data_IF_558453125794
#
_entry.id   IF_558453125794
#
_cell.length_a   1.000
_cell.length_b   1.000
_cell.length_c   1.000
_cell.angle_alpha   90.00
_cell.angle_beta   90.00
_cell.angle_gamma   90.00
#
_symmetry.space_group_name_H-M   'P 1'
#
loop_
_entity.id
_entity.type
_entity.pdbx_description
1 polymer ?
#
# COMPACT_ATOMS: atom_id res chain seq x y z
N UNK A 1 -14.64 25.62 49.00
CA UNK A 1 -15.99 24.39 49.12
C UNK A 1 -17.31 25.10 48.21
N UNK A 2 -17.11 24.12 46.87
CA UNK A 2 -17.73 24.33 45.89
C UNK A 2 -17.85 23.08 44.83
N UNK A 3 -17.65 21.89 45.26
CA UNK A 3 -17.25 20.47 44.73
C UNK A 3 -18.44 19.26 44.82
N UNK A 4 -19.53 20.11 45.75
CA UNK A 4 -20.57 18.78 46.01
C UNK A 4 -22.14 19.57 45.91
N UNK A 5 -22.50 20.45 44.44
CA UNK A 5 -24.27 20.29 43.76
C UNK A 5 -24.79 19.86 42.56
N UNK A 6 -23.97 19.09 41.78
CA UNK A 6 -24.50 18.74 40.59
C UNK A 6 -24.02 17.29 40.75
N UNK A 7 -24.34 16.59 41.84
CA UNK A 7 -25.18 15.53 41.60
C UNK A 7 -26.51 14.85 41.57
N UNK A 8 -27.25 15.79 41.52
CA UNK A 8 -28.69 15.68 41.66
C UNK A 8 -29.32 16.10 40.39
N UNK A 9 -29.49 15.65 39.16
CA UNK A 9 -30.20 15.20 37.75
C UNK A 9 -30.39 13.72 37.36
N UNK A 10 -30.68 12.86 38.33
CA UNK A 10 -31.28 11.71 37.80
C UNK A 10 -32.28 12.27 37.72
N UNK A 11 -32.93 10.72 36.65
CA UNK A 11 -34.66 10.72 36.67
C UNK A 11 -35.17 11.21 35.56
N UNK A 12 -35.53 10.39 33.94
CA UNK A 12 -36.18 9.82 33.26
C UNK A 12 -35.87 9.95 32.03
N UNK A 13 -35.71 8.02 31.53
CA UNK A 13 -36.90 7.69 30.95
C UNK A 13 -36.43 6.19 30.82
N UNK A 14 -37.24 5.86 31.77
CA UNK A 14 -37.29 4.47 31.95
C UNK A 14 -38.14 4.01 30.76
N UNK A 15 -37.88 2.63 30.63
CA UNK A 15 -38.29 1.33 29.97
C UNK A 15 -39.26 1.48 28.48
N UNK A 16 -39.06 0.39 27.54
CA UNK A 16 -40.11 0.05 27.07
C UNK A 16 -39.57 -1.47 26.21
N UNK A 17 -39.39 -2.19 27.50
CA UNK A 17 -39.50 -4.12 27.68
C UNK A 17 -40.75 -4.65 27.28
N UNK A 18 -41.21 -4.99 26.42
CA UNK A 18 -42.49 -6.10 26.32
C UNK A 18 -42.17 -6.56 24.86
N UNK A 19 -41.66 -7.87 24.93
CA UNK A 19 -42.29 -9.38 25.29
C UNK A 19 -43.88 -9.73 24.22
N UNK A 20 -43.23 -10.34 23.16
CA UNK A 20 -44.38 -11.37 23.04
C UNK A 20 -43.72 -12.32 22.16
N UNK A 21 -43.74 -13.63 22.92
CA UNK A 21 -43.64 -15.09 22.51
C UNK A 21 -44.79 -15.81 22.31
N UNK A 22 -45.54 -16.80 21.32
CA UNK A 22 -46.19 -16.82 20.70
C UNK A 22 -46.46 -17.79 19.91
N UNK A 23 -46.45 -19.19 20.30
CA UNK A 23 -46.79 -20.52 19.66
C UNK A 23 -48.13 -21.07 19.97
N UNK A 24 -48.78 -21.24 19.57
CA UNK A 24 -49.73 -22.34 19.45
C UNK A 24 -51.23 -22.27 18.27
N UNK A 25 -50.94 -23.10 17.24
CA UNK A 25 -51.94 -24.17 17.07
C UNK A 25 -51.82 -24.74 15.67
N UNK A 26 -51.73 -26.59 15.85
CA UNK A 26 -52.12 -27.00 15.11
C UNK A 26 -53.50 -27.07 15.24
N UNK A 27 -55.07 -27.24 14.05
CA UNK A 27 -54.75 -28.53 13.58
C UNK A 27 -55.53 -28.73 11.97
N UNK A 28 -55.44 -29.76 11.14
CA UNK A 28 -56.40 -30.66 10.50
C UNK A 28 -56.41 -30.34 9.13
N UNK A 29 -55.42 -31.84 9.02
CA UNK A 29 -55.58 -32.91 7.75
C UNK A 29 -57.09 -32.52 6.54
N UNK A 30 -56.48 -32.14 5.23
CA UNK A 30 -57.55 -32.04 4.26
C UNK A 30 -56.78 -33.14 2.69
N UNK A 31 -57.35 -34.04 2.79
CA UNK A 31 -56.95 -34.61 1.70
C UNK A 31 -57.20 -34.05 0.36
N UNK A 32 -56.23 -33.66 -0.15
CA UNK A 32 -56.36 -32.79 -1.84
C UNK A 32 -55.60 -34.23 -2.71
N UNK A 33 -56.71 -34.62 -3.83
CA UNK A 33 -56.63 -35.60 -4.79
C UNK A 33 -55.24 -34.96 -5.47
N UNK A 34 -54.43 -36.49 -5.84
CA UNK A 34 -52.94 -36.18 -7.17
C UNK A 34 -53.64 -35.62 -8.50
N UNK A 35 -53.23 -34.39 -8.93
CA UNK A 35 -53.05 -34.60 -9.98
C UNK A 35 -51.97 -35.12 -10.87
N UNK A 36 -52.82 -35.49 -12.10
CA UNK A 36 -52.04 -36.49 -13.32
C UNK A 36 -50.89 -35.82 -13.42
N UNK A 37 -50.07 -37.44 -13.65
CA UNK A 37 -48.51 -36.70 -14.26
C UNK A 37 -48.87 -35.88 -15.43
N UNK A 38 -47.62 -34.59 -15.25
CA UNK A 38 -47.35 -33.69 -16.12
C UNK A 38 -46.27 -34.49 -16.96
N UNK A 39 -46.51 -34.66 -18.59
CA UNK A 39 -45.23 -35.10 -19.67
C UNK A 39 -43.53 -34.57 -18.73
N UNK A 40 -43.05 -35.26 -17.88
CA UNK A 40 -41.94 -34.89 -18.32
C UNK A 40 -41.11 -34.29 -19.20
N UNK A 41 -40.52 -33.27 -19.28
CA UNK A 41 -39.64 -32.43 -20.09
C UNK A 41 -38.55 -32.59 -19.79
N UNK A 42 -37.56 -33.72 -20.50
CA UNK A 42 -36.75 -33.95 -20.44
C UNK A 42 -35.79 -33.14 -20.54
N UNK A 43 -34.96 -32.10 -19.51
CA UNK A 43 -34.06 -31.01 -19.86
C UNK A 43 -33.37 -31.49 -20.65
N UNK A 44 -32.75 -30.39 -21.88
CA UNK A 44 -31.52 -30.58 -22.92
C UNK A 44 -30.53 -30.31 -22.24
N UNK A 45 -29.70 -31.43 -21.91
CA UNK A 45 -28.73 -31.57 -21.05
C UNK A 45 -27.55 -31.12 -21.73
N UNK A 46 -27.34 -29.70 -21.13
CA UNK A 46 -25.98 -28.52 -21.54
C UNK A 46 -24.92 -29.44 -20.92
N UNK A 47 -23.98 -29.17 -21.61
CA UNK A 47 -22.88 -30.45 -21.02
C UNK A 47 -22.25 -29.12 -20.04
N UNK A 48 -22.07 -29.61 -18.88
CA UNK A 48 -20.78 -28.91 -18.43
C UNK A 48 -19.68 -28.00 -19.17
N UNK A 49 -19.19 -27.11 -18.71
CA UNK A 49 -18.13 -26.25 -19.32
C UNK A 49 -17.06 -27.11 -18.52
N UNK A 50 -16.16 -27.72 -19.84
CA UNK A 50 -15.20 -28.67 -19.42
C UNK A 50 -14.37 -28.35 -18.05
N UNK A 51 -13.71 -29.05 -17.33
CA UNK A 51 -12.65 -28.36 -16.20
C UNK A 51 -11.71 -27.99 -16.36
N UNK A 52 -11.22 -26.91 -16.03
CA UNK A 52 -10.18 -26.08 -16.44
C UNK A 52 -8.61 -26.96 -16.83
N UNK A 53 -8.50 -27.41 -17.88
CA UNK A 53 -7.33 -28.23 -18.17
C UNK A 53 -6.15 -28.18 -16.73
N UNK A 54 -5.83 -28.24 -15.82
CA UNK A 54 -4.98 -28.56 -15.26
C UNK A 54 -3.46 -28.78 -16.16
N UNK A 55 -3.17 -27.70 -17.14
CA UNK A 55 -2.05 -27.82 -17.83
C UNK A 55 -0.83 -27.06 -16.79
N UNK A 56 0.10 -28.15 -16.12
CA UNK A 56 1.24 -27.03 -15.46
C UNK A 56 1.74 -26.38 -15.87
N UNK A 57 1.55 -24.87 -15.09
CA UNK A 57 1.74 -23.73 -15.92
C UNK A 57 3.40 -23.82 -15.39
N UNK A 58 4.30 -23.59 -16.30
CA UNK A 58 5.55 -23.56 -16.43
C UNK A 58 6.12 -22.99 -15.08
N UNK A 59 6.66 -23.08 -14.09
CA UNK A 59 7.10 -21.41 -12.91
C UNK A 59 7.81 -20.81 -13.77
N UNK A 60 7.31 -19.35 -13.32
CA UNK A 60 7.98 -18.45 -13.43
C UNK A 60 9.51 -18.56 -13.49
N UNK A 61 9.60 -18.63 -14.50
CA UNK A 61 11.54 -18.40 -14.57
C UNK A 61 12.13 -17.45 -14.04
N UNK A 62 12.94 -17.51 -13.13
CA UNK A 62 13.68 -16.24 -12.31
C UNK A 62 14.14 -15.51 -13.79
N UNK A 63 14.20 -14.01 -13.00
CA UNK A 63 14.48 -13.37 -14.25
C UNK A 63 15.65 -13.15 -14.54
N UNK A 64 16.24 -12.68 -15.94
CA UNK A 64 17.90 -13.14 -15.91
C UNK A 64 18.29 -11.29 -15.26
N UNK A 65 19.21 -11.07 -14.31
CA UNK A 65 19.41 -10.40 -13.63
C UNK A 65 20.09 -8.70 -14.61
N UNK A 66 20.87 -9.55 -15.94
CA UNK A 66 20.82 -8.32 -16.62
C UNK A 66 19.55 -7.61 -17.61
N UNK A 67 18.11 -8.22 -17.56
CA UNK A 67 16.94 -7.45 -17.43
C UNK A 67 16.18 -6.84 -15.94
N UNK A 68 16.45 -7.31 -15.07
CA UNK A 68 16.39 -6.21 -13.54
C UNK A 68 17.23 -5.08 -13.93
N UNK A 69 18.19 -5.19 -14.10
CA UNK A 69 19.38 -3.83 -14.50
C UNK A 69 19.23 -2.87 -15.60
N UNK A 70 18.23 -3.47 -16.30
CA UNK A 70 18.08 -2.79 -17.58
C UNK A 70 16.73 -2.13 -16.98
N UNK A 71 15.66 -2.77 -16.30
CA UNK A 71 14.60 -2.14 -15.90
C UNK A 71 14.60 -1.30 -14.98
N UNK A 72 15.33 -1.35 -14.23
CA UNK A 72 15.62 -0.67 -13.29
C UNK A 72 16.23 0.90 -13.58
N UNK A 73 16.84 1.16 -14.33
CA UNK A 73 17.45 2.67 -14.60
C UNK A 73 16.20 3.41 -15.26
N UNK A 74 14.97 2.59 -15.75
CA UNK A 74 13.66 3.72 -16.00
C UNK A 74 12.79 3.65 -15.08
N UNK A 75 13.08 2.71 -13.98
CA UNK A 75 12.05 2.22 -12.43
C UNK A 75 12.49 3.46 -11.51
N UNK A 76 13.81 3.30 -11.17
CA UNK A 76 14.13 4.07 -9.97
C UNK A 76 14.17 5.37 -10.11
N UNK A 77 13.27 5.93 -10.40
CA UNK A 77 13.79 7.61 -10.71
C UNK A 77 13.83 8.69 -9.37
N UNK A 78 14.50 9.36 -9.22
CA UNK A 78 14.58 10.26 -8.57
C UNK A 78 12.95 11.03 -7.45
N UNK A 79 13.09 11.32 -6.68
CA UNK A 79 12.30 11.93 -6.21
C UNK A 79 12.60 13.50 -5.72
N UNK A 80 12.12 14.46 -5.98
CA UNK A 80 12.34 15.85 -5.62
C UNK A 80 11.53 16.08 -3.83
N UNK A 81 12.09 17.18 -3.36
CA UNK A 81 11.66 17.61 -2.28
C UNK A 81 11.71 19.38 -2.23
N UNK A 82 10.70 20.20 -1.86
CA UNK A 82 10.81 21.38 -1.29
C UNK A 82 12.05 22.17 -0.54
N UNK A 83 12.37 23.08 -0.40
CA UNK A 83 13.17 24.09 0.22
C UNK A 83 12.59 23.51 1.80
N UNK A 84 13.74 23.04 2.44
CA UNK A 84 13.80 22.90 3.95
C UNK A 84 12.26 21.63 3.90
N UNK A 85 12.19 21.01 3.27
CA UNK A 85 10.91 19.79 3.62
C UNK A 85 11.50 18.18 3.30
N UNK A 86 11.42 17.67 4.22
CA UNK A 86 11.39 16.09 3.99
C UNK A 86 10.06 15.09 3.70
N UNK A 87 8.73 16.39 3.83
CA UNK A 87 7.77 15.15 3.42
C UNK A 87 7.59 14.59 1.68
N UNK A 88 6.63 13.65 1.64
CA UNK A 88 6.14 13.35 0.42
C UNK A 88 5.28 13.87 -0.54
N UNK A 89 5.43 14.35 -1.42
CA UNK A 89 4.79 15.18 -2.15
C UNK A 89 3.43 13.84 -3.24
N UNK A 90 2.31 14.56 -3.43
CA UNK A 90 1.17 13.32 -4.20
C UNK A 90 2.75 13.12 -5.24
N UNK A 91 2.71 13.54 -5.97
CA UNK A 91 4.17 13.33 -7.52
C UNK A 91 4.73 12.22 -6.81
N UNK A 92 5.87 12.38 -5.63
CA UNK A 92 6.64 11.72 -4.53
C UNK A 92 5.82 10.31 -4.38
N UNK A 93 5.02 10.16 -3.67
CA UNK A 93 4.81 9.26 -3.59
C UNK A 93 3.48 8.41 -4.83
N UNK A 94 3.47 9.13 -6.10
CA UNK A 94 3.57 8.01 -7.24
C UNK A 94 4.44 7.31 -7.52
N UNK A 95 5.57 7.69 -8.08
CA UNK A 95 6.76 7.76 -8.12
C UNK A 95 7.26 6.02 -6.75
N UNK A 96 6.91 6.22 -5.69
CA UNK A 96 7.44 5.22 -4.93
C UNK A 96 6.55 4.68 -4.92
N UNK A 97 5.14 4.59 -5.26
CA UNK A 97 4.42 2.85 -5.78
C UNK A 97 4.82 2.50 -6.85
N UNK A 98 5.42 2.96 -7.89
CA UNK A 98 5.71 2.32 -9.22
C UNK A 98 7.17 1.64 -8.60
N UNK A 99 7.73 2.45 -7.67
CA UNK A 99 9.23 1.37 -7.38
C UNK A 99 8.85 0.29 -7.07
N UNK A 100 7.72 0.29 -5.51
CA UNK A 100 7.28 -0.71 -4.85
C UNK A 100 6.81 -2.18 -6.01
N UNK A 101 6.14 -1.19 -6.74
CA UNK A 101 5.35 -2.12 -7.82
C UNK A 101 6.41 -3.26 -8.40
N UNK A 102 7.46 -2.61 -8.83
CA UNK A 102 8.56 -3.17 -9.39
C UNK A 102 9.37 -4.16 -8.62
N UNK A 103 9.79 -3.39 -7.27
CA UNK A 103 10.59 -4.25 -6.19
C UNK A 103 9.86 -5.35 -5.38
N UNK A 104 8.08 -5.86 -5.81
CA UNK A 104 7.53 -6.85 -5.47
C UNK A 104 7.49 -8.11 -6.56
N UNK A 105 7.79 -6.98 -7.91
CA UNK A 105 7.71 -8.20 -8.88
C UNK A 105 9.23 -8.68 -8.67
N UNK A 106 10.20 -8.28 -8.56
CA UNK A 106 11.69 -8.74 -8.58
C UNK A 106 11.99 -8.67 -7.21
N UNK A 107 11.25 -10.01 -6.16
CA UNK A 107 12.17 -10.44 -5.13
C UNK A 107 13.24 -10.55 -5.05
N UNK A 108 13.84 -10.52 -3.84
CA UNK A 108 15.35 -10.85 -3.42
C UNK A 108 16.13 -9.34 -3.92
N UNK A 109 15.76 -8.18 -4.89
CA UNK A 109 16.33 -7.35 -5.30
C UNK A 109 16.49 -6.20 -4.46
N UNK A 110 17.73 -5.65 -3.47
CA UNK A 110 17.76 -4.74 -2.78
C UNK A 110 18.12 -3.33 -3.64
N UNK A 111 17.85 -2.24 -3.15
CA UNK A 111 18.15 -1.10 -3.26
C UNK A 111 18.53 -0.13 -2.09
N UNK A 112 19.33 1.49 -2.21
CA UNK A 112 19.44 1.67 -1.43
C UNK A 112 19.57 3.34 -1.90
N UNK A 113 18.71 4.27 -0.85
CA UNK A 113 18.18 5.19 -1.31
C UNK A 113 18.84 6.00 -0.80
N UNK A 114 19.31 6.64 -1.20
CA UNK A 114 20.52 8.02 -1.47
C UNK A 114 20.16 9.75 -0.71
N UNK A 115 19.88 10.01 0.52
CA UNK A 115 19.50 11.52 0.50
C UNK A 115 20.11 12.57 0.60
N UNK A 116 19.81 13.76 -0.44
CA UNK A 116 20.38 14.63 -0.52
C UNK A 116 20.07 15.89 -0.44
N UNK A 117 20.95 17.31 -0.14
CA UNK A 117 20.15 19.03 0.00
C UNK A 117 20.88 19.24 -1.65
N UNK A 118 19.96 20.61 -1.16
CA UNK A 118 21.09 21.56 -1.44
C UNK A 118 21.87 22.61 -0.66
N UNK A 119 22.86 23.49 -0.96
CA UNK A 119 24.12 23.53 -0.67
C UNK A 119 23.86 24.91 0.24
N UNK A 120 22.38 24.56 0.54
CA UNK A 120 21.95 25.93 1.70
C UNK A 120 22.02 25.27 3.06
N UNK A 121 22.76 25.88 4.44
CA UNK A 121 22.76 25.49 5.58
C UNK A 121 24.24 25.02 5.64
N UNK A 122 24.47 24.54 7.06
CA UNK A 122 25.39 23.84 7.55
C UNK A 122 25.60 22.11 6.86
N UNK A 123 26.73 21.83 6.79
CA UNK A 123 26.80 20.31 6.08
C UNK A 123 26.16 19.42 7.09
N UNK A 124 26.12 19.38 8.77
CA UNK A 124 25.91 18.92 9.10
C UNK A 124 24.21 18.80 9.52
N UNK A 125 23.71 19.81 9.10
CA UNK A 125 22.42 20.06 8.96
C UNK A 125 21.71 19.54 7.86
N UNK A 126 22.49 19.63 6.67
CA UNK A 126 22.43 18.85 5.56
C UNK A 126 22.12 17.70 5.63
N UNK A 127 23.41 17.07 6.38
CA UNK A 127 23.48 15.58 6.67
C UNK A 127 22.35 14.71 7.68
N UNK A 128 21.68 15.40 8.15
CA UNK A 128 20.31 15.00 9.20
C UNK A 128 19.49 15.45 8.23
N UNK A 129 19.35 16.44 7.34
CA UNK A 129 18.18 16.73 6.51
C UNK A 129 17.58 15.70 5.73
N UNK A 130 18.76 15.37 4.65
CA UNK A 130 19.14 14.39 3.71
C UNK A 130 18.55 13.29 4.69
N UNK A 131 19.47 12.57 5.73
CA UNK A 131 18.75 11.30 6.49
C UNK A 131 17.56 11.66 6.36
N UNK A 132 16.54 12.28 6.80
CA UNK A 132 15.30 12.34 7.21
C UNK A 132 14.22 11.91 6.15
N UNK A 133 14.62 12.88 4.50
CA UNK A 133 14.59 12.30 3.40
C UNK A 133 14.29 11.08 2.94
N UNK A 134 16.02 10.10 3.39
CA UNK A 134 15.94 8.99 2.79
C UNK A 134 14.92 8.08 3.43
N UNK A 135 14.75 8.53 5.04
CA UNK A 135 14.03 7.18 5.89
C UNK A 135 12.51 7.82 5.77
N UNK A 136 11.82 8.49 5.36
CA UNK A 136 10.60 9.17 5.24
C UNK A 136 10.26 8.37 3.59
N UNK A 137 11.55 8.27 2.60
CA UNK A 137 10.83 7.16 1.40
C UNK A 137 11.16 5.95 1.23
N UNK A 138 12.04 5.20 2.20
CA UNK A 138 12.22 3.77 2.70
C UNK A 138 10.70 3.63 3.50
N UNK A 139 10.42 4.21 5.01
CA UNK A 139 9.19 3.73 5.55
C UNK A 139 8.38 3.92 4.63
N UNK A 140 7.59 4.95 3.50
CA UNK A 140 6.51 4.52 2.70
C UNK A 140 6.85 3.60 1.77
N UNK A 141 7.88 2.97 1.66
CA UNK A 141 8.08 1.82 0.45
C UNK A 141 7.66 0.57 1.58
N UNK A 142 8.33 0.71 2.68
CA UNK A 142 7.81 -0.55 3.74
C UNK A 142 6.45 -0.30 4.08
N UNK A 143 5.28 0.77 4.21
CA UNK A 143 3.87 0.73 4.39
C UNK A 143 3.67 0.38 2.89
N UNK A 144 4.21 -0.14 1.64
CA UNK A 144 3.92 -0.37 0.61
C UNK A 144 3.78 -1.78 1.14
N UNK A 145 4.43 -2.42 1.54
CA UNK A 145 4.61 -3.64 1.75
C UNK A 145 5.91 -3.98 1.22
N UNK A 146 7.04 -3.46 1.02
CA UNK A 146 8.33 -3.66 0.68
C UNK A 146 9.23 -4.40 2.11
N UNK A 147 9.81 -5.67 1.85
CA UNK A 147 10.54 -5.86 3.15
C UNK A 147 11.63 -4.82 3.39
N UNK A 148 11.92 -4.13 4.69
CA UNK A 148 13.10 -3.35 4.93
C UNK A 148 14.11 -3.99 4.70
N UNK A 149 14.23 -5.47 4.92
CA UNK A 149 15.87 -6.33 4.81
C UNK A 149 16.18 -5.80 3.32
N UNK A 150 15.55 -5.62 2.34
CA UNK A 150 16.16 -5.12 0.58
C UNK A 150 16.23 -3.67 0.54
N UNK A 151 15.62 -2.91 1.72
CA UNK A 151 16.02 -1.44 1.52
C UNK A 151 17.12 -0.97 3.06
N UNK A 152 17.97 -0.13 1.97
CA UNK A 152 18.62 0.62 2.92
C UNK A 152 18.70 2.44 2.69
N UNK A 153 19.11 2.97 3.32
CA UNK A 153 19.55 4.53 3.30
C UNK A 153 21.04 4.77 3.86
N UNK A 154 20.82 6.15 3.42
CA UNK A 154 22.12 6.92 3.65
C UNK A 154 22.15 8.29 3.06
N UNK A 155 22.59 9.50 4.18
CA UNK A 155 22.45 10.54 3.62
C UNK A 155 23.64 11.04 2.96
N UNK A 156 24.04 12.13 2.07
CA UNK A 156 25.30 12.43 1.81
C UNK A 156 24.99 14.35 1.59
N UNK A 157 24.07 14.74 2.46
CA UNK A 157 23.76 16.04 1.97
C UNK A 157 23.62 17.26 1.36
N UNK A 158 24.22 17.89 1.04
CA UNK A 158 25.13 18.56 -0.12
C UNK A 158 26.03 18.06 -0.90
N UNK A 159 26.70 17.13 -0.14
CA UNK A 159 28.66 16.61 -0.43
C UNK A 159 28.25 16.16 -2.19
N UNK A 160 27.50 15.69 -2.61
CA UNK A 160 26.93 15.30 -4.00
C UNK A 160 26.13 15.84 -4.80
N UNK A 161 26.13 17.28 -5.52
CA UNK A 161 24.98 17.71 -5.93
C UNK A 161 25.30 17.30 -7.41
N UNK A 162 23.94 17.10 -8.29
CA UNK A 162 23.87 17.18 -9.35
C UNK A 162 23.77 18.19 -10.33
N UNK A 163 23.70 19.40 -9.62
CA UNK A 163 23.60 20.67 -10.95
C UNK A 163 24.73 21.36 -9.38
N UNK A 164 26.11 21.73 -9.72
CA UNK A 164 26.23 22.52 -8.83
C UNK A 164 25.98 24.09 -8.99
N UNK A 165 25.22 24.54 -9.92
CA UNK A 165 24.94 25.99 -10.02
C UNK A 165 24.25 26.36 -8.68
N UNK A 166 24.52 27.75 -8.64
CA UNK A 166 24.22 28.27 -7.40
C UNK A 166 22.84 29.31 -7.35
N UNK A 167 21.86 28.55 -7.91
CA UNK A 167 20.34 28.99 -8.48
C UNK A 167 19.41 28.28 -8.11
N UNK A 168 18.02 28.55 -7.65
CA UNK A 168 16.68 27.58 -7.25
C UNK A 168 16.91 26.81 -8.37
N UNK A 169 17.15 26.50 -9.83
CA UNK A 169 16.75 25.74 -10.56
C UNK A 169 17.90 24.63 -10.43
N UNK A 170 18.91 24.67 -10.51
CA UNK A 170 19.99 24.19 -9.65
C UNK A 170 19.88 23.23 -8.09
N UNK A 171 19.36 23.73 -7.28
CA UNK A 171 18.56 23.18 -5.97
C UNK A 171 18.00 22.69 -6.15
N UNK A 172 16.52 23.23 -6.82
CA UNK A 172 15.72 22.34 -7.25
C UNK A 172 15.87 20.84 -7.61
N UNK A 173 16.99 20.35 -7.75
CA UNK A 173 17.57 19.44 -8.37
C UNK A 173 17.91 18.67 -7.61
N UNK A 174 19.25 19.17 -6.55
CA UNK A 174 20.42 18.66 -5.70
C UNK A 174 18.96 18.41 -4.83
N UNK A 175 18.06 19.11 -3.95
CA UNK A 175 16.92 18.48 -2.92
C UNK A 175 16.07 16.99 -3.64
N UNK A 176 16.76 16.26 -3.45
CA UNK A 176 16.49 14.49 -3.80
C UNK A 176 16.35 13.70 -3.13
N UNK A 177 15.80 12.53 -3.17
CA UNK A 177 16.23 11.54 -2.78
C UNK A 177 16.49 10.21 -4.32
N UNK A 178 18.01 9.50 -4.03
CA UNK A 178 18.36 8.39 -5.27
C UNK A 178 17.88 7.49 -5.34
N UNK A 179 17.54 6.19 -6.06
CA UNK A 179 17.56 4.90 -5.75
C UNK A 179 18.63 4.36 -6.60
N UNK A 180 19.00 3.29 -5.80
CA UNK A 180 20.52 2.72 -6.26
C UNK A 180 20.12 0.97 -6.31
N UNK A 181 20.33 0.64 -7.41
CA UNK A 181 19.85 -0.81 -7.75
C UNK A 181 21.60 -1.42 -6.46
N UNK A 182 21.38 -2.91 -5.70
CA UNK A 182 22.38 -3.50 -4.94
C UNK A 182 22.43 -4.32 -5.53
N UNK A 183 23.61 -4.70 -6.37
CA UNK A 183 23.50 -6.31 -6.78
C UNK A 183 24.57 -6.67 -5.47
N UNK A 184 24.46 -7.56 -5.52
CA UNK A 184 25.27 -9.05 -5.18
C UNK A 184 26.48 -9.82 -5.65
#
# INVERSE_FOLDING_TARGET
MVRSFLLCLMLGLLMMVCIFSGCHKAPKSESQMRPAPTPEVVPEYIPAPEPPSWEPQQPAQPRSVDVIVSESKSILLDVHFEYDRFDLSSETRRTLVQIADWLMKNPGVKIMIEGHCDERGSNEYNLALGERRAKNCESYLVTLGIDSANLSSISYGEERPIDPGHNEIAWAKNRRCHFKLMLY
#
